data_IF_027305664928
#
_entry.id   IF_027305664928
#
_cell.length_a   1.000
_cell.length_b   1.000
_cell.length_c   1.000
_cell.angle_alpha   90.00
_cell.angle_beta   90.00
_cell.angle_gamma   90.00
#
_symmetry.space_group_name_H-M   'P 1'
#
loop_
_entity.id
_entity.type
_entity.pdbx_description
1 polymer ?
#
# COMPACT_ATOMS: atom_id res chain seq x y z
N UNK A 1 61.72 49.47 4.43
CA UNK A 1 60.78 48.16 5.28
C UNK A 1 59.46 48.69 4.83
N UNK A 2 59.02 47.77 4.10
CA UNK A 2 57.99 47.27 3.16
C UNK A 2 57.12 46.43 4.12
N UNK A 3 55.70 46.01 4.81
CA UNK A 3 55.46 45.55 5.60
C UNK A 3 53.51 45.04 4.66
N UNK A 4 53.90 44.57 3.97
CA UNK A 4 52.39 43.87 3.20
C UNK A 4 51.22 43.32 3.90
N UNK A 5 50.41 44.33 3.96
CA UNK A 5 48.84 43.91 4.35
C UNK A 5 48.28 42.74 3.48
N UNK A 6 48.11 41.35 4.10
CA UNK A 6 47.54 40.69 3.23
C UNK A 6 46.27 40.83 3.24
N UNK A 7 45.07 41.43 2.48
CA UNK A 7 43.22 41.40 2.65
C UNK A 7 43.31 40.46 2.30
N UNK A 8 42.75 39.58 2.94
CA UNK A 8 41.67 38.25 2.86
C UNK A 8 40.40 38.56 2.55
N UNK A 9 39.62 38.63 1.33
CA UNK A 9 38.23 39.26 0.69
C UNK A 9 37.29 37.85 1.11
N UNK A 10 37.00 37.46 2.35
CA UNK A 10 35.72 36.67 2.38
C UNK A 10 34.54 36.71 1.98
N UNK A 11 34.20 36.07 0.67
CA UNK A 11 33.14 36.16 0.09
C UNK A 11 32.28 35.43 0.91
N UNK A 12 31.50 35.89 1.20
CA UNK A 12 30.05 35.07 1.93
C UNK A 12 28.89 34.67 0.84
N UNK A 13 28.94 33.36 0.79
CA UNK A 13 27.87 33.35 -0.75
C UNK A 13 26.62 33.14 0.78
N UNK A 14 26.12 34.60 0.51
CA UNK A 14 25.02 34.46 0.99
C UNK A 14 23.58 33.65 0.07
N UNK A 15 23.58 32.27 0.40
CA UNK A 15 22.51 31.29 -0.55
C UNK A 15 21.71 32.06 0.22
N UNK A 16 20.87 32.48 -0.95
CA UNK A 16 19.45 33.04 -0.81
C UNK A 16 18.27 31.57 -0.65
N UNK A 17 17.77 31.37 0.69
CA UNK A 17 17.02 30.76 0.84
C UNK A 17 15.77 31.28 0.78
N UNK A 18 15.02 30.93 -0.16
CA UNK A 18 14.08 31.86 -0.87
C UNK A 18 12.94 31.14 0.74
N UNK A 19 12.48 32.00 1.83
CA UNK A 19 11.77 31.43 2.75
C UNK A 19 10.51 32.03 1.61
N UNK A 20 9.99 30.73 1.12
CA UNK A 20 8.46 30.36 1.12
C UNK A 20 8.04 30.50 2.57
N UNK A 21 7.20 31.52 2.72
CA UNK A 21 6.43 31.86 4.21
C UNK A 21 5.20 30.68 3.30
N UNK A 22 4.90 29.71 4.75
CA UNK A 22 3.81 28.84 4.56
C UNK A 22 2.94 29.14 5.32
N UNK A 23 2.20 30.24 5.14
CA UNK A 23 0.96 30.44 5.34
C UNK A 23 -0.02 29.92 5.69
N UNK A 24 -1.21 30.21 6.86
CA UNK A 24 -2.17 29.16 7.39
C UNK A 24 -3.29 28.88 6.67
N UNK A 25 -2.93 29.66 5.11
CA UNK A 25 -4.18 29.80 4.43
C UNK A 25 -3.62 29.27 2.84
N UNK A 26 -2.13 28.37 2.77
CA UNK A 26 -1.83 27.89 2.08
C UNK A 26 -2.96 26.30 1.54
N UNK A 27 -2.89 26.27 0.50
CA UNK A 27 -3.93 25.23 -0.29
C UNK A 27 -3.34 24.57 -1.63
N UNK A 28 -3.79 22.87 -1.66
CA UNK A 28 -3.39 22.21 -2.94
C UNK A 28 -5.11 22.49 -3.62
N UNK A 29 -4.84 23.23 -4.46
CA UNK A 29 -6.01 23.64 -5.19
C UNK A 29 -6.52 22.14 -5.94
N UNK A 30 -7.97 22.02 -6.22
CA UNK A 30 -8.12 20.68 -6.97
C UNK A 30 -7.48 19.27 -6.75
N UNK A 31 -7.35 19.16 -5.07
CA UNK A 31 -6.67 17.99 -4.92
C UNK A 31 -7.28 16.04 -4.58
N UNK A 32 -8.96 16.73 -4.58
CA UNK A 32 -9.51 15.52 -4.86
C UNK A 32 -9.48 14.83 -5.84
N UNK A 33 -9.52 16.13 -7.10
CA UNK A 33 -9.68 15.62 -8.50
C UNK A 33 -8.37 15.02 -9.06
N UNK A 34 -7.56 15.48 -8.31
CA UNK A 34 -5.72 14.99 -8.96
C UNK A 34 -5.66 13.43 -7.65
N UNK A 35 -6.81 13.44 -6.75
CA UNK A 35 -6.43 12.27 -6.47
C UNK A 35 -7.29 11.04 -6.97
N UNK A 36 -8.38 11.38 -7.22
CA UNK A 36 -9.02 10.34 -8.20
C UNK A 36 -8.31 10.22 -9.54
N UNK A 37 -7.96 10.86 -10.13
CA UNK A 37 -7.11 10.62 -11.48
C UNK A 37 -6.20 9.54 -10.85
N UNK A 38 -5.31 9.83 -9.81
CA UNK A 38 -4.07 9.01 -9.79
C UNK A 38 -4.78 7.75 -8.85
N UNK A 39 -5.72 7.53 -8.64
CA UNK A 39 -6.07 6.28 -8.22
C UNK A 39 -6.80 5.68 -9.38
N UNK A 40 -7.65 6.27 -10.74
CA UNK A 40 -8.08 5.88 -11.84
C UNK A 40 -6.81 5.49 -12.97
N UNK A 41 -5.96 5.79 -12.47
CA UNK A 41 -4.78 5.44 -13.31
C UNK A 41 -4.04 4.52 -12.74
N UNK A 42 -4.03 4.26 -11.40
CA UNK A 42 -2.96 3.34 -10.55
C UNK A 42 -4.34 1.91 -11.09
N UNK A 43 -5.79 2.10 -10.91
CA UNK A 43 -6.36 0.78 -11.16
C UNK A 43 -6.42 0.37 -12.77
N UNK A 44 -6.59 1.34 -13.87
CA UNK A 44 -6.58 1.00 -15.14
C UNK A 44 -4.69 0.22 -15.48
N UNK A 45 -3.41 0.88 -14.56
CA UNK A 45 -2.25 0.32 -14.86
C UNK A 45 -2.30 -1.47 -13.94
N UNK A 46 -2.90 -1.86 -13.01
CA UNK A 46 -3.25 -3.03 -12.30
C UNK A 46 -3.73 -3.63 -12.91
N UNK A 47 -5.33 -3.35 -13.49
CA UNK A 47 -5.80 -4.41 -14.57
C UNK A 47 -5.17 -4.57 -15.91
N UNK A 48 -4.45 -4.12 -16.38
CA UNK A 48 -3.44 -3.87 -17.35
C UNK A 48 -2.42 -5.17 -17.29
N UNK A 49 -2.28 -5.07 -16.03
CA UNK A 49 -0.88 -6.21 -15.79
C UNK A 49 -1.23 -7.56 -15.15
N UNK A 50 -2.53 -7.23 -14.75
CA UNK A 50 -3.60 -8.46 -13.99
C UNK A 50 -3.00 -8.53 -13.20
N UNK A 51 -4.47 -8.98 -12.18
CA UNK A 51 -4.22 -8.95 -10.36
C UNK A 51 -3.47 -9.92 -10.23
N UNK A 52 -3.26 -11.45 -10.61
CA UNK A 52 -2.75 -12.05 -10.80
C UNK A 52 -1.20 -11.88 -10.11
N UNK A 53 -0.87 -10.66 -10.70
CA UNK A 53 0.66 -10.64 -10.38
C UNK A 53 0.87 -9.49 -9.13
N UNK A 54 -0.36 -9.66 -8.75
CA UNK A 54 -0.70 -9.42 -6.63
C UNK A 54 -0.41 -10.61 -5.95
N UNK A 55 1.18 -10.84 -5.83
CA UNK A 55 1.15 -12.47 -4.94
C UNK A 55 1.35 -12.23 -3.67
N UNK A 56 0.74 -13.51 -3.13
CA UNK A 56 0.47 -13.70 -1.71
C UNK A 56 2.39 -14.63 -1.28
N UNK A 57 2.75 -14.57 -0.40
CA UNK A 57 3.51 -15.46 0.31
C UNK A 57 3.30 -16.54 0.20
N UNK A 58 3.79 -17.51 0.17
CA UNK A 58 3.91 -18.99 0.73
C UNK A 58 3.82 -19.47 2.19
N UNK A 59 2.73 -19.82 2.45
CA UNK A 59 2.47 -19.97 4.42
C UNK A 59 2.63 -22.01 4.72
N UNK A 60 2.91 -21.62 6.06
CA UNK A 60 2.36 -23.73 6.34
C UNK A 60 1.91 -23.48 7.66
N UNK A 61 0.79 -24.07 8.09
CA UNK A 61 -0.22 -24.10 9.18
C UNK A 61 -0.13 -25.37 9.49
N UNK A 62 0.27 -25.27 10.84
CA UNK A 62 0.12 -26.76 11.51
C UNK A 62 -1.36 -27.26 12.27
N UNK A 63 -1.74 -27.96 12.32
CA UNK A 63 -3.15 -28.80 12.42
C UNK A 63 -2.57 -30.05 13.29
N UNK A 64 -3.72 -29.73 14.42
CA UNK A 64 -3.27 -30.95 15.98
C UNK A 64 -4.92 -31.13 16.36
N UNK A 65 -5.60 -31.18 15.83
CA UNK A 65 -7.16 -30.76 16.48
C UNK A 65 -7.90 -32.60 15.97
N UNK A 66 -8.89 -32.60 17.29
CA UNK A 66 -10.00 -33.70 17.01
C UNK A 66 -11.33 -32.74 16.70
N UNK A 67 -11.85 -32.74 15.72
CA UNK A 67 -13.55 -32.48 15.04
C UNK A 67 -14.35 -33.52 14.87
N UNK A 68 -15.13 -33.34 15.73
CA UNK A 68 -16.55 -34.43 16.27
C UNK A 68 -15.20 -35.67 16.66
N UNK A 69 -15.32 -36.95 15.48
CA UNK A 69 -15.02 -38.48 15.98
C UNK A 69 -14.02 -38.44 14.94
N UNK A 70 -13.56 -37.37 14.48
CA UNK A 70 -12.00 -37.75 13.63
C UNK A 70 -10.99 -36.31 13.88
N UNK A 71 -9.87 -36.92 14.33
CA UNK A 71 -8.46 -36.21 14.53
C UNK A 71 -7.93 -36.18 13.31
N UNK A 72 -7.66 -34.67 13.22
CA UNK A 72 -6.95 -33.82 11.93
C UNK A 72 -5.55 -33.22 12.56
N UNK A 73 -4.70 -34.31 12.05
CA UNK A 73 -3.21 -33.81 12.54
C UNK A 73 -2.38 -33.75 11.58
N UNK A 74 -1.35 -32.92 11.35
CA UNK A 74 -0.59 -32.53 10.33
C UNK A 74 -0.58 -31.12 9.69
N UNK A 75 -0.19 -31.15 8.37
CA UNK A 75 0.03 -29.55 8.41
C UNK A 75 -0.51 -29.03 6.79
N UNK A 76 -1.13 -28.12 6.79
CA UNK A 76 -1.63 -27.37 4.86
C UNK A 76 -0.33 -25.98 4.61
N UNK A 77 0.02 -26.85 3.67
CA UNK A 77 0.68 -25.63 2.63
C UNK A 77 0.34 -25.28 1.88
N UNK A 78 0.51 -23.52 1.58
CA UNK A 78 -0.34 -22.49 0.90
C UNK A 78 0.80 -22.04 -0.25
N UNK A 79 0.66 -22.30 -1.21
CA UNK A 79 1.67 -21.53 -2.56
C UNK A 79 0.85 -21.20 -3.11
N UNK A 80 1.70 -20.78 -3.76
CA UNK A 80 1.08 -19.55 -5.45
C UNK A 80 0.38 -18.73 -5.59
N UNK A 81 0.25 -18.01 -3.90
CA UNK A 81 -0.87 -17.30 -3.69
C UNK A 81 -1.19 -16.17 -5.03
N UNK A 82 -2.30 -15.83 -4.92
CA UNK A 82 -2.48 -14.12 -5.97
C UNK A 82 -3.94 -13.45 -5.45
N UNK A 83 -3.52 -12.16 -5.89
CA UNK A 83 -5.05 -11.61 -6.19
C UNK A 83 -6.25 -11.95 -7.06
N UNK A 84 -7.19 -12.80 -6.74
CA UNK A 84 -8.17 -13.33 -7.73
C UNK A 84 -9.28 -12.20 -8.58
N UNK A 85 -9.73 -11.73 -6.96
CA UNK A 85 -10.27 -10.41 -8.30
C UNK A 85 -10.59 -9.07 -7.21
N UNK A 86 -11.15 -8.17 -7.28
CA UNK A 86 -11.49 -6.75 -6.39
C UNK A 86 -13.03 -6.55 -6.91
N UNK A 87 -14.00 -6.84 -6.24
CA UNK A 87 -15.45 -6.70 -6.81
C UNK A 87 -15.95 -4.79 -6.53
N UNK A 88 -15.29 -4.30 -5.54
CA UNK A 88 -15.41 -2.55 -5.56
C UNK A 88 -14.34 -2.32 -5.45
N UNK A 89 -13.77 -0.33 -5.61
CA UNK A 89 -12.93 0.05 -5.81
C UNK A 89 -13.57 1.65 -5.11
N UNK A 90 -13.15 2.32 -3.84
CA UNK A 90 -14.11 3.63 -3.53
C UNK A 90 -12.62 4.28 -3.06
N UNK A 91 -12.57 5.62 -3.10
CA UNK A 91 -11.71 6.39 -2.76
C UNK A 91 -12.44 7.59 -1.26
N UNK A 92 -12.25 7.79 0.04
CA UNK A 92 -12.27 8.17 1.00
C UNK A 92 -11.22 9.13 1.56
N UNK A 93 -11.87 10.10 2.54
CA UNK A 93 -10.86 11.25 3.55
C UNK A 93 -9.74 11.72 2.68
N UNK A 94 -10.28 12.41 1.20
CA UNK A 94 -9.61 12.97 0.91
C UNK A 94 -9.05 14.62 1.55
N UNK A 95 -7.65 14.54 1.19
CA UNK A 95 -7.33 16.01 2.32
C UNK A 95 -6.45 16.54 1.32
N UNK A 96 -5.99 17.92 1.99
CA UNK A 96 -4.78 18.35 1.84
C UNK A 96 -4.16 18.91 2.75
N UNK A 97 -2.38 19.52 2.96
CA UNK A 97 -1.89 19.77 3.69
C UNK A 97 -0.81 21.18 3.25
N UNK A 98 -0.59 22.09 3.57
CA UNK A 98 0.92 22.52 2.73
C UNK A 98 1.16 23.15 4.11
N UNK A 99 2.64 22.51 4.12
CA UNK A 99 3.50 22.78 5.97
C UNK A 99 4.95 22.63 5.44
N UNK A 100 5.19 23.13 6.37
CA UNK A 100 6.92 22.88 6.49
C UNK A 100 7.32 21.12 7.15
N UNK A 101 8.02 20.93 6.49
CA UNK A 101 8.39 19.50 7.09
C UNK A 101 9.67 19.61 7.09
N UNK A 102 10.33 18.39 8.04
CA UNK A 102 11.75 18.11 8.46
C UNK A 102 12.30 17.10 7.14
N UNK A 103 13.34 17.66 5.75
CA UNK A 103 13.58 17.00 4.95
C UNK A 103 15.41 16.77 4.96
N UNK A 104 16.09 15.53 5.78
CA UNK A 104 17.65 15.40 6.23
C UNK A 104 18.10 16.70 6.93
N UNK A 105 17.07 17.13 7.87
CA UNK A 105 17.29 18.23 9.18
C UNK A 105 17.47 19.68 8.56
N UNK A 106 16.73 19.36 7.21
CA UNK A 106 16.33 21.32 7.21
C UNK A 106 15.19 21.04 6.64
N UNK A 107 14.33 22.23 7.18
CA UNK A 107 12.65 22.85 7.27
C UNK A 107 12.58 23.23 5.88
N UNK A 108 11.56 22.45 5.17
CA UNK A 108 11.46 22.52 3.46
C UNK A 108 9.82 22.42 3.70
N UNK A 109 9.30 23.48 3.01
CA UNK A 109 7.87 23.84 2.97
C UNK A 109 7.31 22.70 1.41
N UNK A 110 6.47 21.85 2.28
CA UNK A 110 6.26 20.92 1.90
C UNK A 110 4.57 20.85 1.26
N UNK A 111 4.19 20.38 -0.19
CA UNK A 111 2.21 20.38 0.12
C UNK A 111 2.36 18.64 -0.21
N UNK A 112 0.91 18.29 0.75
CA UNK A 112 0.24 16.65 0.70
C UNK A 112 -1.22 17.01 0.31
N UNK A 113 -1.20 15.78 -0.69
CA UNK A 113 -2.25 15.37 -0.96
C UNK A 113 -2.23 13.88 -0.10
N UNK A 114 -3.19 13.56 0.47
CA UNK A 114 -3.78 12.25 1.09
C UNK A 114 -5.31 12.07 0.66
N UNK A 115 -5.25 10.55 1.11
CA UNK A 115 -6.50 9.77 0.97
C UNK A 115 -6.54 8.36 1.33
N UNK A 116 -7.57 7.80 0.94
CA UNK A 116 -7.76 5.88 1.55
C UNK A 116 -8.06 5.91 0.08
N UNK A 117 -7.11 4.51 0.02
CA UNK A 117 -7.89 3.53 -1.27
C UNK A 117 -8.49 2.34 -0.20
N UNK A 118 -9.90 2.29 -0.75
CA UNK A 118 -10.51 1.14 -0.52
C UNK A 118 -10.86 -0.14 -1.19
N UNK A 119 -10.49 -1.15 -1.07
CA UNK A 119 -10.85 -2.49 -2.30
C UNK A 119 -11.60 -3.26 -1.20
N UNK A 120 -12.99 -3.42 -2.02
CA UNK A 120 -13.85 -4.69 -1.31
C UNK A 120 -14.18 -5.95 -1.90
N UNK A 121 -14.24 -6.84 -0.57
CA UNK A 121 -14.44 -8.09 -1.70
C UNK A 121 -13.25 -8.65 -2.02
N UNK A 122 -12.47 -8.53 -1.40
CA UNK A 122 -11.13 -8.66 -2.42
C UNK A 122 -10.87 -9.98 -2.30
N UNK A 123 -10.84 -10.81 -3.12
CA UNK A 123 -10.62 -12.69 -2.94
C UNK A 123 -9.22 -12.78 -3.38
N UNK A 124 -8.39 -13.64 -2.63
CA UNK A 124 -7.29 -14.42 -2.98
C UNK A 124 -7.22 -15.85 -3.52
N UNK A 125 -6.53 -16.18 -3.77
CA UNK A 125 -6.63 -17.93 -4.14
C UNK A 125 -5.36 -18.38 -3.62
N UNK A 126 -4.76 -19.29 -3.78
CA UNK A 126 -4.25 -20.35 -3.49
C UNK A 126 -4.24 -21.65 -3.71
N UNK A 127 -2.79 -22.37 -4.34
CA UNK A 127 -3.11 -24.00 -4.31
C UNK A 127 -2.46 -24.42 -2.89
N UNK A 128 -3.03 -25.67 -2.66
CA UNK A 128 -3.13 -25.98 -1.15
C UNK A 128 -2.85 -27.61 -1.17
N UNK A 129 -1.54 -27.83 -0.56
CA UNK A 129 -0.58 -29.04 -0.33
C UNK A 129 -0.97 -29.51 1.02
N UNK A 130 -2.20 -30.79 2.00
CA UNK A 130 -2.55 -30.52 3.04
C UNK A 130 -1.97 -32.35 2.97
N UNK A 131 -0.86 -32.15 4.20
CA UNK A 131 -0.28 -33.50 4.45
C UNK A 131 -0.96 -34.05 6.18
N UNK A 132 -2.08 -34.64 5.80
CA UNK A 132 -2.70 -34.47 7.13
C UNK A 132 -3.04 -36.33 7.68
N UNK A 133 -2.77 -36.76 8.64
CA UNK A 133 -3.44 -38.12 8.50
C UNK A 133 -2.30 -39.04 8.32
N UNK A 134 -1.51 -39.20 7.60
CA UNK A 134 -0.46 -39.18 6.54
C UNK A 134 -0.75 -39.28 4.99
N UNK A 135 -1.85 -38.89 4.97
CA UNK A 135 -2.66 -38.78 3.65
C UNK A 135 -1.56 -37.35 3.14
N UNK A 136 -1.46 -37.39 1.61
CA UNK A 136 -1.16 -35.96 0.52
C UNK A 136 -2.53 -35.92 0.21
N UNK A 137 -3.20 -34.32 0.02
CA UNK A 137 -4.08 -34.16 -0.91
C UNK A 137 -4.16 -32.39 -1.05
N UNK A 138 -4.31 -32.70 -2.25
CA UNK A 138 -4.25 -31.43 -3.14
C UNK A 138 -5.68 -30.51 -3.14
N UNK A 139 -5.35 -29.27 -3.17
CA UNK A 139 -7.03 -28.56 -3.14
C UNK A 139 -6.24 -27.06 -3.96
N UNK A 140 -7.39 -26.45 -4.43
CA UNK A 140 -7.61 -24.82 -4.46
C UNK A 140 -7.90 -24.33 -3.37
N UNK A 141 -7.62 -23.22 -2.72
CA UNK A 141 -8.66 -22.63 -1.71
C UNK A 141 -8.51 -20.95 -1.78
N UNK A 142 -9.34 -20.25 -1.66
CA UNK A 142 -9.95 -19.08 -2.06
C UNK A 142 -10.31 -18.42 -0.80
N UNK A 143 -10.36 -17.59 -0.54
CA UNK A 143 -10.50 -16.53 0.49
C UNK A 143 -10.84 -14.85 0.34
N UNK A 144 -11.93 -14.18 0.93
CA UNK A 144 -12.27 -13.04 0.71
C UNK A 144 -12.11 -12.32 2.13
N UNK A 145 -11.41 -11.09 1.64
CA UNK A 145 -11.11 -10.06 2.80
C UNK A 145 -12.34 -8.85 2.38
N UNK A 146 -13.25 -9.07 3.03
CA UNK A 146 -14.26 -7.77 3.39
C UNK A 146 -13.72 -6.11 2.82
N UNK A 147 -12.46 -5.90 3.43
CA UNK A 147 -11.63 -4.36 2.82
C UNK A 147 -10.56 -4.76 3.30
N UNK A 148 -9.70 -4.38 2.15
CA UNK A 148 -8.14 -3.92 2.35
C UNK A 148 -8.10 -2.21 1.61
N UNK A 149 -7.25 -1.61 3.02
CA UNK A 149 -7.42 -0.22 3.13
C UNK A 149 -5.99 -0.01 3.22
N UNK A 150 -5.73 1.01 2.20
CA UNK A 150 -4.60 2.03 1.82
C UNK A 150 -4.71 3.43 2.50
N UNK A 151 -3.95 3.91 3.16
CA UNK A 151 -3.23 5.54 2.82
C UNK A 151 -2.38 5.91 2.13
N UNK A 152 -3.23 6.45 1.19
CA UNK A 152 -2.06 6.90 -0.07
C UNK A 152 -1.64 8.03 0.06
N UNK A 153 -0.28 8.90 0.55
CA UNK A 153 0.34 10.40 -0.02
C UNK A 153 1.16 10.54 -0.56
N UNK A 154 0.60 11.13 -0.98
CA UNK A 154 1.55 12.45 -2.47
C UNK A 154 2.31 13.63 -1.45
N UNK A 155 3.51 13.59 -1.43
CA UNK A 155 4.14 14.98 -1.47
C UNK A 155 4.66 15.76 -1.89
N UNK A 156 4.85 16.65 -2.09
CA UNK A 156 5.28 17.57 -3.01
C UNK A 156 6.87 18.98 -2.43
N UNK A 157 7.70 18.33 -2.47
CA UNK A 157 8.60 19.47 -2.06
C UNK A 157 8.52 21.24 -3.15
N UNK A 158 8.37 22.09 -2.49
CA UNK A 158 7.92 23.21 -2.79
C UNK A 158 8.95 23.92 -3.27
N UNK A 159 10.02 23.59 -3.00
CA UNK A 159 11.60 24.58 -3.27
C UNK A 159 11.94 23.66 -4.57
N UNK A 160 12.37 21.72 -4.18
CA UNK A 160 12.74 21.63 -5.47
C UNK A 160 11.69 20.94 -6.30
N UNK A 161 10.82 20.93 -6.38
CA UNK A 161 9.49 20.41 -6.91
C UNK A 161 10.13 18.74 -6.84
N UNK A 162 10.54 18.34 -6.45
CA UNK A 162 10.40 16.80 -6.00
C UNK A 162 9.32 16.21 -5.27
N UNK A 163 8.52 14.88 -6.14
CA UNK A 163 7.66 14.21 -5.54
C UNK A 163 7.97 12.89 -4.93
N UNK A 164 7.32 12.89 -4.01
CA UNK A 164 7.55 11.79 -3.32
C UNK A 164 5.89 10.91 -2.81
N UNK A 165 5.63 9.75 -3.11
CA UNK A 165 4.85 8.78 -3.04
C UNK A 165 4.84 7.79 -2.19
N UNK A 166 3.96 7.59 -0.73
CA UNK A 166 3.90 6.31 0.21
C UNK A 166 2.52 5.38 0.07
N UNK A 167 2.47 4.56 0.25
CA UNK A 167 1.40 3.87 0.51
C UNK A 167 1.27 2.63 1.74
N UNK A 168 0.53 2.75 2.83
CA UNK A 168 0.20 2.30 3.99
C UNK A 168 -1.14 1.72 4.20
N UNK A 169 -0.74 0.18 4.50
CA UNK A 169 -1.80 -0.53 4.25
C UNK A 169 -2.17 -0.16 6.02
N UNK A 170 -3.41 0.26 5.71
CA UNK A 170 -4.41 0.92 7.12
C UNK A 170 -4.87 -0.17 8.01
N UNK A 171 -5.90 -1.24 7.00
CA UNK A 171 -6.57 -2.74 7.80
C UNK A 171 -6.91 -3.83 6.22
N UNK A 172 -6.65 -5.18 7.43
CA UNK A 172 -6.90 -5.93 6.12
C UNK A 172 -7.62 -6.57 6.94
N UNK A 173 -9.30 -6.58 6.68
CA UNK A 173 -10.30 -6.96 7.12
C UNK A 173 -10.82 -8.40 6.77
N UNK A 174 -10.80 -9.36 7.36
CA UNK A 174 -11.71 -10.76 7.17
C UNK A 174 -13.30 -10.68 7.14
N UNK A 175 -13.88 -12.07 6.03
CA UNK A 175 -15.24 -11.83 6.15
C UNK A 175 -15.75 -12.24 7.62
N UNK A 176 -17.06 -11.96 8.11
CA UNK A 176 -17.04 -12.60 9.25
C UNK A 176 -17.34 -13.70 9.84
N UNK A 177 -17.22 -15.06 8.80
CA UNK A 177 -17.44 -16.26 8.92
C UNK A 177 -16.07 -16.65 8.84
N UNK A 178 -14.77 -16.15 8.72
CA UNK A 178 -12.90 -16.01 8.78
C UNK A 178 -13.00 -17.69 8.22
N UNK A 179 -13.98 -17.94 6.91
CA UNK A 179 -13.68 -19.10 6.34
C UNK A 179 -12.52 -19.31 4.84
N UNK A 180 -12.16 -20.37 4.24
CA UNK A 180 -11.21 -20.46 3.07
C UNK A 180 -12.81 -21.35 2.45
N UNK A 181 -12.26 -21.23 1.13
CA UNK A 181 -13.44 -21.92 0.75
C UNK A 181 -12.55 -22.78 -0.54
N UNK A 182 -12.44 -24.17 -0.22
CA UNK A 182 -11.78 -25.30 -0.69
C UNK A 182 -12.49 -25.52 -1.66
N UNK A 183 -11.25 -26.43 -3.36
CA UNK A 183 -12.01 -27.41 -4.24
C UNK A 183 -10.96 -28.24 -4.34
N UNK A 184 -11.25 -29.49 -4.54
CA UNK A 184 -12.59 -30.50 -4.25
C UNK A 184 -13.09 -30.34 -2.40
N UNK A 185 -14.51 -30.15 -1.88
CA UNK A 185 -14.20 -30.28 -0.87
C UNK A 185 -14.69 -31.63 -0.19
N UNK A 186 -13.84 -31.63 1.01
CA UNK A 186 -14.18 -32.99 2.06
C UNK A 186 -13.99 -32.57 3.17
N UNK A 187 -14.07 -33.57 3.90
CA UNK A 187 -14.20 -33.66 5.51
C UNK A 187 -13.03 -32.98 5.83
N UNK A 188 -11.98 -33.07 5.36
CA UNK A 188 -10.49 -32.32 5.61
C UNK A 188 -10.62 -31.12 5.30
N UNK A 189 -10.82 -30.55 4.57
CA UNK A 189 -11.31 -28.97 3.83
C UNK A 189 -11.80 -28.33 4.96
N UNK A 190 -13.12 -28.88 5.70
CA UNK A 190 -13.86 -28.73 6.67
C UNK A 190 -12.93 -28.06 8.06
N UNK A 191 -12.29 -29.02 8.32
CA UNK A 191 -11.27 -28.38 9.28
C UNK A 191 -10.62 -27.47 9.18
N UNK A 192 -9.63 -27.68 7.61
CA UNK A 192 -8.62 -26.30 7.47
C UNK A 192 -9.32 -24.94 7.51
N UNK A 193 -10.57 -25.26 7.12
CA UNK A 193 -11.39 -23.60 6.65
C UNK A 193 -11.72 -22.90 8.09
N UNK A 194 -12.16 -23.74 9.15
CA UNK A 194 -12.26 -23.46 10.27
C UNK A 194 -11.00 -22.86 10.88
N UNK A 195 -9.16 -23.12 10.32
CA UNK A 195 -8.54 -23.05 11.27
C UNK A 195 -7.46 -21.85 10.40
N UNK A 196 -8.13 -21.80 8.72
CA UNK A 196 -7.58 -20.36 8.29
C UNK A 196 -7.06 -18.96 8.94
N UNK A 197 -6.11 -18.74 9.04
CA UNK A 197 -5.78 -17.49 9.73
C UNK A 197 -5.17 -16.53 8.44
N UNK A 198 -6.49 -15.41 8.39
CA UNK A 198 -6.41 -14.35 7.15
C UNK A 198 -4.85 -13.67 7.31
N UNK A 199 -4.38 -12.80 8.43
CA UNK A 199 -3.56 -12.00 8.90
C UNK A 199 -2.36 -12.30 8.19
N UNK A 200 -2.16 -13.93 8.24
CA UNK A 200 -0.91 -14.54 7.14
C UNK A 200 -0.85 -13.60 5.92
N UNK A 201 -2.00 -13.40 5.18
CA UNK A 201 -1.56 -12.39 4.26
C UNK A 201 -1.21 -10.69 4.51
N UNK A 202 -0.84 -10.17 5.77
CA UNK A 202 -0.63 -9.15 6.07
C UNK A 202 0.63 -8.57 5.77
N UNK A 203 1.90 -9.38 5.26
CA UNK A 203 3.13 -8.61 4.83
C UNK A 203 2.90 -8.56 3.15
N UNK A 204 2.32 -9.90 2.70
CA UNK A 204 2.37 -9.63 0.73
C UNK A 204 1.21 -8.13 0.80
N UNK A 205 0.01 -8.46 1.89
CA UNK A 205 -0.97 -6.64 1.39
C UNK A 205 -0.30 -5.46 1.22
N UNK A 206 0.87 -5.37 2.69
CA UNK A 206 1.83 -4.05 2.11
C UNK A 206 2.66 -4.16 1.16
N UNK A 207 3.46 -5.39 0.74
CA UNK A 207 4.11 -5.32 -0.13
C UNK A 207 3.26 -4.92 -1.54
N UNK A 208 1.91 -5.24 -1.97
CA UNK A 208 1.72 -4.72 -2.52
C UNK A 208 0.97 -3.38 -2.73
N UNK A 209 0.79 -2.67 -1.28
CA UNK A 209 1.20 -0.91 -1.14
C UNK A 209 2.34 -0.73 -2.14
N UNK A 210 3.42 -0.77 -1.62
CA UNK A 210 4.85 -0.64 -1.88
C UNK A 210 4.76 -0.75 -3.38
N UNK A 211 4.57 -1.28 -3.95
CA UNK A 211 4.40 -1.61 -5.77
C UNK A 211 3.22 -0.50 -6.12
N UNK A 212 2.02 -0.31 -5.51
CA UNK A 212 1.32 0.49 -5.82
C UNK A 212 1.74 2.15 -5.72
N UNK A 213 2.88 2.12 -4.59
CA UNK A 213 3.21 3.89 -4.92
C UNK A 213 4.29 3.94 -5.33
N UNK A 214 5.04 2.94 -6.14
CA UNK A 214 6.06 2.88 -6.96
C UNK A 214 5.01 3.54 -8.87
N UNK A 215 4.29 2.96 -8.95
CA UNK A 215 3.14 2.82 -10.08
C UNK A 215 2.95 4.50 -10.14
N UNK A 216 1.89 4.73 -8.54
CA UNK A 216 1.71 6.51 -8.62
C UNK A 216 3.05 7.30 -8.70
N UNK A 217 3.94 7.01 -8.24
CA UNK A 217 5.27 8.35 -8.36
C UNK A 217 4.98 8.29 -9.30
N UNK A 218 5.43 7.48 -10.86
CA UNK A 218 5.86 6.95 -12.12
C UNK A 218 4.23 7.74 -12.68
N UNK A 219 3.10 7.50 -12.56
CA UNK A 219 2.00 8.91 -13.07
C UNK A 219 2.29 10.14 -12.88
N UNK A 220 2.30 10.27 -11.32
CA UNK A 220 2.53 11.88 -11.06
C UNK A 220 3.24 12.27 -11.18
N UNK A 221 4.97 11.87 -11.81
CA UNK A 221 5.78 12.82 -12.62
C UNK A 221 5.50 13.00 -14.04
N UNK A 222 5.03 11.86 -14.70
CA UNK A 222 5.23 12.10 -16.08
C UNK A 222 3.37 12.65 -16.61
N UNK A 223 2.47 12.09 -15.84
CA UNK A 223 1.16 12.22 -16.58
C UNK A 223 0.02 12.57 -16.09
N UNK A 224 0.02 12.40 -14.84
CA UNK A 224 -0.78 13.61 -13.84
C UNK A 224 0.35 14.27 -12.97
N UNK A 225 -0.05 15.99 -13.21
CA UNK A 225 0.97 16.69 -13.20
C UNK A 225 0.36 17.33 -11.61
N UNK A 226 1.09 17.42 -10.43
CA UNK A 226 0.36 17.81 -9.32
C UNK A 226 0.38 19.36 -9.15
N UNK A 227 -1.15 18.98 -8.18
CA UNK A 227 -1.82 20.60 -8.83
C UNK A 227 -1.14 21.74 -8.12
N UNK A 228 -1.56 22.77 -8.11
CA UNK A 228 -1.17 24.45 -8.03
C UNK A 228 -1.75 24.12 -6.43
N UNK A 229 -0.12 25.30 -6.07
CA UNK A 229 -0.34 25.72 -4.47
C UNK A 229 -0.64 27.36 -4.59
N UNK A 230 -2.16 27.33 -4.01
CA UNK A 230 -2.53 28.27 -3.44
C UNK A 230 -1.87 28.80 -2.54
N UNK A 231 -1.62 30.21 -2.37
CA UNK A 231 -0.77 30.78 -0.90
C UNK A 231 -1.46 32.15 -0.71
N UNK A 232 -2.26 32.33 0.30
CA UNK A 232 -3.42 32.97 0.85
C UNK A 232 -5.01 32.73 0.01
N UNK A 233 -5.43 32.25 0.27
CA UNK A 233 -6.79 31.46 -0.26
C UNK A 233 -7.47 31.03 1.00
#
# INVERSE_FOLDING_TARGET
>A
MISSLVLILALSYASGQNNLVVDTRARVQHHTEYYTKLIQKLVYELEKRGFCNLKLNDVIIEHNEQLYNFLVSGNATYTNGFLVSIEKIDVTNMEQRVTRDIVNGASVPTALVRGRLNLRDVKVGFDVDAHINDELRHYTGAFTHILVQYELNVHKNLVSGELHTSMRLLSLMPSATVRMDYMPTDSITEALSRRFVPSMNRNSAENWGTHFASILLEKAKNKIPFPNVCFNC
#
